data_IF_599342024341
#
_entry.id   IF_599342024341
#
_cell.length_a   1.000
_cell.length_b   1.000
_cell.length_c   1.000
_cell.angle_alpha   90.00
_cell.angle_beta   90.00
_cell.angle_gamma   90.00
#
_symmetry.space_group_name_H-M   'P 1'
#
loop_
_entity.id
_entity.type
_entity.pdbx_description
1 polymer ?
#
# COMPACT_ATOMS: atom_id res chain seq x y z
N UNK A 1 -12.02 -7.04 7.46
CA UNK A 1 -11.59 -6.90 6.49
C UNK A 1 -11.04 -5.09 6.50
N UNK A 2 -9.56 -4.97 6.50
CA UNK A 2 -9.40 -3.47 6.89
C UNK A 2 -9.97 -2.72 6.58
N UNK A 3 -11.32 -2.12 7.13
CA UNK A 3 -11.82 -0.92 6.77
C UNK A 3 -10.93 0.35 6.91
N UNK A 4 -10.31 0.13 6.07
CA UNK A 4 -9.59 1.78 5.94
C UNK A 4 -10.17 2.82 5.35
N UNK A 5 -11.41 2.84 6.11
CA UNK A 5 -12.42 4.18 5.16
C UNK A 5 -12.51 3.51 3.87
N UNK A 6 -14.60 3.55 3.41
CA UNK A 6 -14.54 4.09 2.35
C UNK A 6 -13.63 4.97 1.20
N UNK A 7 -12.43 4.74 0.72
CA UNK A 7 -12.29 5.21 -0.39
C UNK A 7 -12.62 5.98 -1.01
N UNK A 8 -12.87 7.45 -0.56
CA UNK A 8 -13.00 8.46 -1.73
C UNK A 8 -12.17 8.28 -3.24
N UNK A 9 -12.43 8.00 -3.88
CA UNK A 9 -11.26 8.44 -5.48
C UNK A 9 -10.42 9.45 -4.98
N UNK A 10 -8.76 9.09 -5.27
CA UNK A 10 -8.11 9.84 -4.75
C UNK A 10 -7.52 10.02 -6.31
N UNK A 11 -7.15 11.03 -6.48
CA UNK A 11 -6.27 11.19 -8.05
C UNK A 11 -7.00 10.54 -9.06
N UNK A 12 -8.90 10.78 -8.98
CA UNK A 12 -9.44 9.76 -9.72
C UNK A 12 -9.29 8.32 -9.99
N UNK A 13 -8.93 8.13 -9.15
CA UNK A 13 -8.53 6.51 -8.88
C UNK A 13 -8.67 5.77 -7.62
N UNK A 14 -9.31 4.45 -7.51
CA UNK A 14 -10.91 4.02 -6.41
C UNK A 14 -9.70 2.76 -6.35
N UNK A 15 -9.66 1.71 -5.31
CA UNK A 15 -9.35 0.45 -4.88
C UNK A 15 -10.70 -0.47 -5.57
N UNK A 16 -10.36 -1.34 -6.07
CA UNK A 16 -11.25 -2.34 -6.26
C UNK A 16 -10.68 -3.73 -5.60
N UNK A 17 -12.14 -4.90 -5.66
CA UNK A 17 -11.69 -5.94 -4.90
C UNK A 17 -12.05 -7.29 -6.25
N UNK A 18 -11.38 -8.52 -6.14
CA UNK A 18 -11.88 -9.62 -6.73
C UNK A 18 -12.67 -10.30 -6.04
N UNK A 19 -13.68 -11.63 -7.47
CA UNK A 19 -14.38 -11.85 -6.78
C UNK A 19 -14.65 -12.47 -5.17
N UNK A 20 -13.26 -12.87 -4.34
CA UNK A 20 -13.46 -13.41 -2.93
C UNK A 20 -13.41 -12.31 -2.08
N UNK A 21 -13.08 -10.98 -2.47
CA UNK A 21 -13.00 -10.32 -1.80
C UNK A 21 -11.79 -9.58 -0.91
N UNK A 22 -10.75 -10.42 -1.46
CA UNK A 22 -9.37 -10.77 -0.74
C UNK A 22 -8.30 -10.12 -1.21
N UNK A 23 -7.95 -10.32 -2.38
CA UNK A 23 -6.88 -8.94 -3.26
C UNK A 23 -7.59 -8.01 -3.64
N UNK A 24 -6.76 -6.81 -3.82
CA UNK A 24 -7.35 -5.46 -4.30
C UNK A 24 -5.97 -5.43 -5.48
N UNK A 25 -7.01 -4.28 -6.11
CA UNK A 25 -6.88 -3.44 -7.57
C UNK A 25 -6.97 -2.45 -7.81
N UNK A 26 -6.90 -1.85 -8.81
CA UNK A 26 -7.42 -0.06 -9.03
C UNK A 26 -8.02 -0.27 -10.06
N UNK A 27 -9.00 0.95 -10.04
CA UNK A 27 -9.59 1.22 -10.76
C UNK A 27 -9.61 2.95 -11.22
N UNK A 28 -9.82 3.38 -12.57
CA UNK A 28 -10.44 4.62 -12.73
C UNK A 28 -11.59 4.92 -12.47
N UNK A 29 -12.23 6.28 -12.93
CA UNK A 29 -13.49 6.87 -12.50
C UNK A 29 -14.00 6.46 -13.61
N UNK A 30 -13.51 6.23 -14.66
CA UNK A 30 -14.14 5.48 -15.95
C UNK A 30 -14.98 4.01 -16.12
N UNK A 31 -14.46 3.39 -14.70
CA UNK A 31 -14.64 2.06 -14.20
C UNK A 31 -13.55 1.00 -15.26
N UNK A 32 -12.89 1.76 -15.97
CA UNK A 32 -11.38 0.86 -16.62
C UNK A 32 -10.14 0.41 -15.27
N UNK A 33 -10.19 -1.06 -15.27
CA UNK A 33 -8.83 -1.71 -14.29
C UNK A 33 -7.63 -1.40 -15.01
N UNK A 34 -7.10 -0.79 -13.90
CA UNK A 34 -5.42 -0.27 -13.97
C UNK A 34 -4.62 -0.98 -13.69
N UNK A 35 -5.44 -1.63 -12.53
CA UNK A 35 -4.62 -2.99 -11.50
C UNK A 35 -5.26 -4.28 -11.70
N UNK A 36 -5.22 -5.12 -11.97
CA UNK A 36 -6.14 -6.56 -11.71
C UNK A 36 -5.38 -6.86 -10.36
N UNK A 37 -7.14 -7.08 -9.88
CA UNK A 37 -6.72 -7.71 -8.28
C UNK A 37 -5.40 -8.39 -7.99
N UNK A 38 -4.49 -8.33 -7.19
CA UNK A 38 -3.47 -9.02 -7.15
C UNK A 38 -2.27 -8.56 -5.82
N UNK A 39 -2.96 -7.32 -5.23
CA UNK A 39 -2.55 -7.35 -3.60
C UNK A 39 -2.93 -7.70 -2.86
N UNK A 40 -2.68 -7.83 -1.61
CA UNK A 40 -3.57 -8.01 -0.22
C UNK A 40 -3.27 -6.69 0.13
N UNK A 41 -3.01 -5.54 -0.15
CA UNK A 41 -3.41 -4.60 0.71
C UNK A 41 -2.98 -3.54 -0.19
N UNK A 42 -3.49 -2.06 -0.61
CA UNK A 42 -3.23 -1.15 -1.19
C UNK A 42 -3.51 -0.04 -0.79
N UNK A 43 -2.98 1.08 -0.28
CA UNK A 43 -2.90 2.06 0.57
C UNK A 43 -3.08 2.88 -0.68
N UNK A 44 -3.65 4.59 -0.05
CA UNK A 44 -3.95 5.74 -0.67
C UNK A 44 -2.48 6.14 -1.42
N UNK A 45 -2.42 6.64 -2.79
CA UNK A 45 -1.61 7.62 -3.55
C UNK A 45 -1.25 8.62 -2.80
N UNK A 46 -0.23 9.02 -2.12
CA UNK A 46 0.65 9.92 -1.61
C UNK A 46 2.16 10.47 -2.71
N UNK A 47 2.00 11.70 -2.59
CA UNK A 47 3.10 12.32 -4.24
C UNK A 47 3.03 11.39 -5.11
N UNK A 48 1.33 11.01 -5.61
CA UNK A 48 2.27 9.85 -6.53
C UNK A 48 2.08 8.15 -6.87
N UNK A 49 2.32 7.94 -5.97
CA UNK A 49 2.74 6.07 -5.37
C UNK A 49 1.87 5.91 -4.13
N UNK A 50 1.50 4.76 -4.41
CA UNK A 50 0.64 3.78 -3.39
C UNK A 50 1.46 2.71 -2.61
N UNK A 51 1.34 2.90 -1.51
CA UNK A 51 1.91 1.61 -0.63
C UNK A 51 1.29 0.32 -1.23
N UNK A 52 2.09 -0.73 -1.26
CA UNK A 52 1.26 -2.20 -1.66
C UNK A 52 2.00 -3.28 -0.61
N UNK A 53 1.18 -4.38 -0.88
CA UNK A 53 1.54 -5.21 -0.15
C UNK A 53 1.08 -6.74 -0.50
N UNK A 54 2.16 -7.84 -0.28
CA UNK A 54 1.77 -9.04 -0.92
C UNK A 54 2.00 -10.28 0.68
N UNK A 55 1.12 -11.10 0.89
CA UNK A 55 1.26 -12.04 2.27
C UNK A 55 1.45 -11.25 3.40
N UNK A 56 0.69 -10.20 3.53
CA UNK A 56 0.42 -9.77 4.72
C UNK A 56 -1.24 -10.08 5.42
N UNK A 57 -1.77 -9.52 6.68
CA UNK A 57 -2.59 -10.44 7.22
C UNK A 57 -3.37 -8.76 7.85
N UNK A 58 -4.99 -8.64 7.69
CA UNK A 58 -5.42 -7.79 8.25
C UNK A 58 -5.91 -8.18 9.87
N UNK A 59 -5.37 -7.76 10.68
CA UNK A 59 -5.78 -7.96 12.19
C UNK A 59 -6.12 -7.18 12.66
N UNK A 60 -7.36 -7.71 14.11
CA UNK A 60 -8.10 -6.60 15.32
C UNK A 60 -7.38 -7.13 15.90
N UNK A 61 -6.77 -6.36 16.92
CA UNK A 61 -5.97 -6.38 18.00
C UNK A 61 -7.46 -6.37 19.22
N UNK A 62 -7.29 -7.18 20.30
CA UNK A 62 -8.49 -7.43 21.25
C UNK A 62 -8.67 -5.87 21.86
N UNK A 63 -7.43 -5.25 22.41
CA UNK A 63 -7.05 -4.74 22.77
C UNK A 63 -7.41 -2.86 22.42
N UNK A 64 -7.76 -3.10 20.72
CA UNK A 64 -7.78 -2.22 19.76
C UNK A 64 -8.79 -2.72 18.91
N UNK A 65 -9.98 -3.06 19.64
CA UNK A 65 -11.01 -3.94 18.40
C UNK A 65 -11.96 -2.63 17.29
N UNK A 66 -11.34 -1.61 17.61
CA UNK A 66 -11.69 -0.15 16.55
C UNK A 66 -11.00 -0.08 15.33
N UNK A 67 -10.16 -0.58 15.65
CA UNK A 67 -8.95 -0.30 14.40
C UNK A 67 -8.42 -2.00 13.98
N UNK A 68 -8.17 -1.99 12.42
CA UNK A 68 -7.80 -3.08 11.80
C UNK A 68 -6.21 -2.46 11.56
N UNK A 69 -5.44 -3.48 11.82
CA UNK A 69 -4.14 -3.21 11.16
C UNK A 69 -3.52 -4.24 9.91
N UNK A 70 -2.74 -4.16 9.12
CA UNK A 70 -1.87 -5.02 8.35
C UNK A 70 -0.81 -5.17 8.55
N UNK A 71 -0.51 -6.59 8.97
CA UNK A 71 1.07 -6.66 9.44
C UNK A 71 1.80 -7.93 8.30
N UNK A 72 2.71 -8.10 8.76
CA UNK A 72 3.62 -9.16 8.30
C UNK A 72 3.75 -8.79 6.64
N UNK A 73 3.84 -9.93 5.92
CA UNK A 73 4.10 -9.67 4.32
C UNK A 73 5.42 -9.10 3.40
N UNK A 74 5.21 -8.62 2.35
CA UNK A 74 6.41 -7.69 1.59
C UNK A 74 5.58 -6.51 0.98
N UNK A 75 6.52 -5.48 1.51
CA UNK A 75 6.03 -3.91 0.43
C UNK A 75 6.69 -3.63 -0.30
N UNK A 76 6.29 -2.69 -1.37
CA UNK A 76 6.26 -1.81 -2.39
C UNK A 76 5.71 -0.97 -2.68
N UNK A 77 5.92 -0.06 -3.73
CA UNK A 77 5.22 0.68 -4.11
C UNK A 77 4.88 0.95 -5.97
N UNK A 78 3.99 1.31 -5.94
CA UNK A 78 3.23 1.31 -7.63
C UNK A 78 2.96 2.59 -7.74
N UNK A 79 2.89 3.64 -8.89
CA UNK A 79 2.62 4.40 -9.26
C UNK A 79 1.03 4.55 -10.10
N UNK A 80 0.48 5.23 -10.30
CA UNK A 80 -1.22 5.46 -10.67
C UNK A 80 -1.38 5.30 -12.07
N UNK A 81 -0.55 4.61 -12.79
CA UNK A 81 -0.45 3.61 -13.80
C UNK A 81 -0.28 2.23 -13.75
N UNK A 82 -0.27 2.17 -12.50
CA UNK A 82 -0.39 0.43 -11.59
C UNK A 82 1.36 -0.33 -11.88
N UNK A 83 2.50 0.91 -11.87
CA UNK A 83 3.31 -0.21 -12.47
C UNK A 83 4.33 0.25 -11.34
N UNK A 84 4.90 -0.92 -11.10
CA UNK A 84 6.19 -1.56 -9.66
C UNK A 84 6.91 -0.03 -10.06
N UNK A 85 7.10 0.40 -9.13
CA UNK A 85 8.13 1.92 -8.71
C UNK A 85 9.12 1.01 -7.82
N UNK A 86 9.04 0.49 -6.53
CA UNK A 86 9.77 0.10 -5.45
C UNK A 86 8.97 -1.22 -5.49
N UNK A 87 10.03 -2.58 -5.31
CA UNK A 87 9.91 -3.62 -5.09
C UNK A 87 8.85 -3.98 -4.14
N UNK A 88 8.37 -5.33 -4.03
CA UNK A 88 7.71 -5.66 -3.00
C UNK A 88 8.81 -6.57 -1.95
N UNK A 89 10.00 -5.75 -1.61
CA UNK A 89 10.73 -6.28 -0.85
C UNK A 89 11.02 -5.94 0.66
N UNK A 90 10.41 -4.92 1.00
CA UNK A 90 10.45 -4.70 2.22
C UNK A 90 9.35 -5.51 3.31
N UNK A 91 9.97 -5.68 4.61
CA UNK A 91 8.97 -6.25 5.58
C UNK A 91 7.92 -5.25 6.20
N UNK A 92 8.34 -3.85 6.07
CA UNK A 92 7.25 -2.71 6.37
C UNK A 92 7.61 -1.18 5.79
N UNK A 93 6.56 -0.77 5.52
CA UNK A 93 6.49 0.42 5.63
C UNK A 93 6.25 1.53 6.50
N UNK A 94 6.94 2.39 7.77
CA UNK A 94 6.55 3.32 8.82
C UNK A 94 6.05 4.15 8.34
N UNK A 95 5.18 5.31 9.18
CA UNK A 95 4.55 6.12 9.16
C UNK A 95 3.92 6.23 8.17
N UNK A 96 2.49 5.60 8.38
CA UNK A 96 1.25 5.24 7.75
C UNK A 96 1.41 5.08 6.37
N UNK A 97 2.71 4.29 6.08
CA UNK A 97 2.67 3.73 4.41
C UNK A 97 2.55 4.57 3.91
N UNK A 98 3.57 5.72 3.93
CA UNK A 98 3.47 6.87 2.80
C UNK A 98 4.26 7.51 2.44
N UNK A 99 4.86 8.38 1.47
CA UNK A 99 5.71 8.94 1.25
C UNK A 99 5.14 10.87 1.75
N UNK A 100 6.39 11.32 2.60
CA UNK A 100 6.19 12.65 2.68
C UNK A 100 7.18 13.40 2.88
N UNK A 101 7.16 14.31 2.16
CA UNK A 101 8.49 15.13 1.34
C UNK A 101 9.36 14.71 0.88
N UNK A 102 8.96 13.80 -0.28
CA UNK A 102 9.45 13.00 -0.93
C UNK A 102 10.60 11.67 -0.26
N UNK A 103 10.20 11.24 1.16
CA UNK A 103 10.73 10.47 1.44
C UNK A 103 9.81 9.82 2.30
N UNK A 104 10.22 7.85 2.60
CA UNK A 104 9.43 7.07 3.02
C UNK A 104 10.46 6.15 3.82
N UNK A 105 10.11 5.51 5.17
CA UNK A 105 11.02 5.46 6.30
C UNK A 105 10.11 3.66 5.75
N UNK A 106 11.59 2.66 5.36
CA UNK A 106 11.19 1.19 4.98
C UNK A 106 11.97 0.13 5.96
N UNK A 107 11.66 -0.57 6.50
CA UNK A 107 12.32 -1.72 7.19
C UNK A 107 12.68 -2.38 6.59
N UNK A 108 13.70 -3.43 6.42
CA UNK A 108 14.52 -4.53 5.55
C UNK A 108 15.14 -5.15 6.31
N UNK A 109 14.70 -6.29 7.04
CA UNK A 109 15.37 -7.03 8.11
C UNK A 109 15.16 -6.47 9.15
N UNK A 110 16.07 -6.20 10.10
CA UNK A 110 16.29 -5.24 11.17
C UNK A 110 16.31 -3.70 11.54
N UNK A 111 16.63 -3.52 10.36
CA UNK A 111 17.19 -1.81 9.77
C UNK A 111 16.27 -1.36 8.89
N UNK A 112 16.20 0.13 9.81
CA UNK A 112 14.99 1.45 8.55
C UNK A 112 16.55 1.57 8.05
N UNK A 113 15.62 2.03 7.00
CA UNK A 113 15.97 3.01 5.64
C UNK A 113 15.31 4.10 5.54
N UNK A 114 15.58 5.16 5.10
CA UNK A 114 14.75 6.02 4.36
C UNK A 114 15.33 6.13 2.61
N UNK A 115 14.24 6.13 1.77
CA UNK A 115 14.38 5.74 0.48
C UNK A 115 13.35 7.28 0.06
N UNK A 116 14.15 7.66 -1.21
CA UNK A 116 13.46 8.88 -1.73
C UNK A 116 12.62 7.74 -2.67
N UNK A 117 11.63 8.67 -3.81
CA UNK A 117 10.48 8.27 -4.83
C UNK A 117 10.56 6.82 -5.52
N UNK A 118 12.22 7.08 -5.94
CA UNK A 118 12.48 6.03 -6.60
C UNK A 118 13.32 4.96 -6.00
N UNK A 119 13.19 4.80 -4.44
CA UNK A 119 13.74 3.36 -3.86
C UNK A 119 15.46 3.52 -3.42
N UNK A 120 15.69 4.80 -3.68
CA UNK A 120 17.24 4.88 -3.54
C UNK A 120 17.40 4.85 -2.11
N UNK A 121 18.28 4.83 -1.21
CA UNK A 121 18.61 4.76 0.26
C UNK A 121 19.10 6.50 0.25
N UNK A 122 18.69 6.99 1.31
CA UNK A 122 19.08 8.13 1.83
C UNK A 122 20.15 8.10 2.60
N UNK A 123 21.49 8.85 2.46
CA UNK A 123 22.57 8.65 3.51
C UNK A 123 21.86 10.07 4.13
#
# INVERSE_FOLDING_TARGET
MANNGNDYPKDGLFRILDKSGTKMGVANMKGQVIVKPKYDAIFPYYEGLAAVAVGCKTVRPQDDPEHEYVVGGKWGFIDKQGKEVIPLEYDSIANYRRFKNGKALVLKGEKFFQIDSKGRTLK
#
